data_IF_299668088905
#
_entry.id   IF_299668088905
#
_cell.length_a   1.000
_cell.length_b   1.000
_cell.length_c   1.000
_cell.angle_alpha   90.00
_cell.angle_beta   90.00
_cell.angle_gamma   90.00
#
_symmetry.space_group_name_H-M   'P 1'
#
loop_
_entity.id
_entity.type
_entity.pdbx_description
1 polymer ?
#
# COMPACT_ATOMS: atom_id res chain seq x y z
N UNK A 1 60.69 -41.09 77.27
CA UNK A 1 60.38 -42.39 76.47
C UNK A 1 59.21 -41.85 76.30
N UNK A 2 58.93 -40.99 75.05
CA UNK A 2 58.09 -39.99 74.32
C UNK A 2 58.51 -40.45 73.07
N UNK A 3 56.87 -39.69 72.65
CA UNK A 3 56.60 -39.63 71.14
C UNK A 3 56.43 -39.85 69.70
N UNK A 4 55.54 -39.99 68.99
CA UNK A 4 55.58 -40.01 67.30
C UNK A 4 54.93 -41.34 66.92
N UNK A 5 53.31 -41.29 67.19
CA UNK A 5 52.61 -42.06 66.42
C UNK A 5 51.30 -41.37 66.37
N UNK A 6 51.22 -40.63 64.88
CA UNK A 6 49.97 -40.36 64.04
C UNK A 6 50.36 -39.22 63.38
N UNK A 7 50.05 -38.84 62.18
CA UNK A 7 49.00 -38.77 61.76
C UNK A 7 48.43 -39.41 60.32
N UNK A 8 48.04 -40.55 59.89
CA UNK A 8 48.04 -40.67 58.31
C UNK A 8 46.09 -40.48 58.34
N UNK A 9 45.72 -40.35 59.19
CA UNK A 9 44.01 -40.54 58.94
C UNK A 9 43.44 -39.09 58.14
N UNK A 10 44.09 -37.87 58.73
CA UNK A 10 44.23 -36.96 58.34
C UNK A 10 43.93 -36.26 57.07
N UNK A 11 44.59 -37.53 55.74
CA UNK A 11 44.57 -37.30 54.27
C UNK A 11 43.81 -37.81 53.97
N UNK A 12 42.88 -38.94 54.34
CA UNK A 12 42.46 -39.38 53.32
C UNK A 12 40.56 -38.62 53.35
N UNK A 13 40.67 -38.19 54.90
CA UNK A 13 39.49 -37.28 55.33
C UNK A 13 39.53 -35.92 54.35
N UNK A 14 40.51 -34.95 54.62
CA UNK A 14 40.48 -34.31 53.12
C UNK A 14 40.66 -34.37 51.84
N UNK A 15 41.27 -35.58 51.08
CA UNK A 15 40.96 -35.69 50.03
C UNK A 15 39.43 -35.81 49.57
N UNK A 16 38.86 -36.74 50.46
CA UNK A 16 37.17 -36.79 50.45
C UNK A 16 36.50 -35.30 50.35
N UNK A 17 36.73 -34.83 51.44
CA UNK A 17 35.93 -33.49 51.49
C UNK A 17 36.70 -32.52 50.38
N UNK A 18 37.60 -32.43 49.52
CA UNK A 18 38.03 -31.82 48.30
C UNK A 18 37.14 -32.32 47.03
N UNK A 19 36.97 -34.10 47.17
CA UNK A 19 36.15 -34.06 46.14
C UNK A 19 34.62 -34.04 46.03
N UNK A 20 33.75 -33.73 47.47
CA UNK A 20 32.61 -33.25 47.46
C UNK A 20 32.75 -31.83 47.21
N UNK A 21 33.25 -30.82 47.53
CA UNK A 21 33.25 -29.52 46.84
C UNK A 21 33.08 -29.75 45.64
N UNK A 22 34.47 -30.50 44.63
CA UNK A 22 34.05 -30.34 43.76
C UNK A 22 32.79 -30.81 42.86
N UNK A 23 32.15 -31.69 43.11
CA UNK A 23 31.08 -32.29 42.54
C UNK A 23 29.98 -31.31 42.90
N UNK A 24 29.89 -30.51 44.35
CA UNK A 24 28.58 -29.96 44.89
C UNK A 24 28.82 -28.66 43.83
N UNK A 25 30.40 -28.08 43.36
CA UNK A 25 30.23 -26.98 42.24
C UNK A 25 29.87 -27.28 41.11
N UNK A 26 30.28 -28.39 40.76
CA UNK A 26 29.82 -28.75 39.01
C UNK A 26 28.79 -28.89 38.68
N UNK A 27 27.53 -29.47 39.62
CA UNK A 27 26.54 -29.66 39.75
C UNK A 27 25.43 -28.29 40.02
N UNK A 28 25.56 -27.27 40.78
CA UNK A 28 25.27 -26.19 40.74
C UNK A 28 25.71 -25.18 39.42
N UNK A 29 26.60 -25.54 38.73
CA UNK A 29 26.92 -24.59 37.06
C UNK A 29 25.99 -25.65 36.43
N UNK A 30 26.04 -26.63 36.48
CA UNK A 30 25.05 -27.31 35.84
C UNK A 30 23.69 -26.86 35.58
N UNK A 31 22.94 -26.66 36.82
CA UNK A 31 21.56 -26.42 36.99
C UNK A 31 21.81 -24.73 36.89
N UNK A 32 22.70 -23.57 37.16
CA UNK A 32 22.27 -22.29 36.45
C UNK A 32 22.39 -22.39 35.06
N UNK A 33 23.12 -23.15 34.21
CA UNK A 33 23.04 -22.84 32.82
C UNK A 33 21.90 -23.76 32.03
N UNK A 34 21.90 -24.81 32.77
CA UNK A 34 20.23 -25.36 32.30
C UNK A 34 19.00 -23.99 32.22
N UNK A 35 19.05 -23.25 33.50
CA UNK A 35 17.75 -22.12 33.68
C UNK A 35 18.20 -20.97 33.01
N UNK A 36 19.44 -20.71 32.38
CA UNK A 36 19.93 -19.77 31.68
C UNK A 36 19.53 -20.34 30.09
N UNK A 37 19.45 -21.45 29.46
CA UNK A 37 18.95 -21.94 28.62
C UNK A 37 17.76 -22.07 28.48
N UNK A 38 16.37 -22.38 29.53
CA UNK A 38 15.53 -22.46 29.35
C UNK A 38 14.86 -21.26 28.92
N UNK A 39 15.57 -19.90 29.93
CA UNK A 39 14.80 -18.66 30.15
C UNK A 39 15.11 -18.06 28.40
N UNK A 40 16.26 -18.35 28.03
CA UNK A 40 16.68 -17.79 26.46
C UNK A 40 15.41 -18.25 25.43
N UNK A 41 15.47 -19.70 25.88
CA UNK A 41 14.32 -20.15 24.58
C UNK A 41 12.89 -19.77 24.75
N UNK A 42 12.39 -19.39 25.89
CA UNK A 42 11.25 -19.12 26.15
C UNK A 42 11.11 -17.34 25.92
N UNK A 43 12.00 -16.71 26.34
CA UNK A 43 12.26 -14.99 25.21
C UNK A 43 12.28 -15.08 23.79
N UNK A 44 12.71 -16.35 23.61
CA UNK A 44 12.95 -16.15 21.88
C UNK A 44 11.70 -16.75 20.96
N UNK A 45 10.49 -18.17 22.01
CA UNK A 45 9.51 -18.03 21.46
C UNK A 45 8.19 -17.42 22.05
N UNK A 46 8.53 -16.54 22.85
CA UNK A 46 7.81 -15.24 23.06
C UNK A 46 8.16 -13.93 22.01
N UNK A 47 9.14 -13.25 21.77
CA UNK A 47 9.57 -12.87 20.27
C UNK A 47 8.82 -13.38 19.27
N UNK A 48 9.31 -14.60 18.90
CA UNK A 48 8.73 -14.99 17.54
C UNK A 48 7.23 -15.22 17.79
N UNK A 49 6.28 -15.79 18.51
CA UNK A 49 4.84 -15.34 18.94
C UNK A 49 4.42 -13.78 18.60
N UNK A 50 5.16 -12.63 19.34
CA UNK A 50 4.93 -11.05 19.21
C UNK A 50 5.03 -10.80 17.97
N UNK A 51 6.20 -11.26 17.22
CA UNK A 51 6.57 -10.71 15.92
C UNK A 51 5.21 -10.92 14.73
N UNK A 52 4.61 -12.93 14.94
CA UNK A 52 3.92 -12.88 14.45
C UNK A 52 2.49 -12.16 14.45
N UNK A 53 2.38 -11.91 15.81
CA UNK A 53 0.88 -11.28 16.05
C UNK A 53 0.90 -9.78 15.62
N UNK A 54 2.24 -8.96 15.47
CA UNK A 54 2.45 -7.76 14.66
C UNK A 54 2.11 -7.85 13.57
N UNK A 55 2.78 -8.49 12.68
CA UNK A 55 2.38 -8.89 11.57
C UNK A 55 0.88 -9.27 10.78
N UNK A 56 0.24 -10.13 11.85
CA UNK A 56 -1.36 -9.86 11.72
C UNK A 56 -1.77 -8.40 11.81
N UNK A 57 -1.69 -7.86 12.90
CA UNK A 57 -2.19 -6.19 12.87
C UNK A 57 -1.89 -5.69 11.71
N UNK A 58 -0.70 -5.34 11.62
CA UNK A 58 0.03 -4.63 10.01
C UNK A 58 -0.99 -5.20 9.12
N UNK A 59 -1.26 -6.02 8.91
CA UNK A 59 -1.95 -6.75 7.70
C UNK A 59 -3.61 -6.14 7.50
N UNK A 60 -3.99 -6.14 8.76
CA UNK A 60 -5.38 -5.96 9.19
C UNK A 60 -5.92 -4.47 8.99
N UNK A 61 -4.78 -3.56 9.72
CA UNK A 61 -4.56 -2.26 9.45
C UNK A 61 -4.32 -1.69 8.26
N UNK A 62 -3.20 -2.21 7.11
CA UNK A 62 -3.61 -1.98 5.77
C UNK A 62 -4.53 -2.58 4.86
N UNK A 63 -5.81 -3.47 5.72
CA UNK A 63 -6.59 -3.98 5.13
C UNK A 63 -7.29 -2.56 5.14
N UNK A 64 -7.35 -2.36 6.13
CA UNK A 64 -8.72 -0.89 6.77
C UNK A 64 -8.37 0.05 5.93
N UNK A 65 -7.17 0.38 5.96
CA UNK A 65 -6.48 1.70 5.28
C UNK A 65 -6.80 1.51 3.99
N UNK A 66 -6.85 0.35 3.00
CA UNK A 66 -7.13 0.06 1.50
C UNK A 66 -8.58 0.42 1.69
N UNK A 67 -9.50 -0.15 2.54
CA UNK A 67 -10.61 0.17 2.34
C UNK A 67 -11.37 1.44 2.18
N UNK A 68 -10.85 2.20 3.46
CA UNK A 68 -11.13 3.18 3.88
C UNK A 68 -10.41 4.15 2.40
N UNK A 69 -9.76 4.17 1.87
CA UNK A 69 -9.69 4.74 0.84
C UNK A 69 -10.13 4.41 -0.75
N UNK A 70 -10.65 3.07 -1.02
CA UNK A 70 -11.59 2.91 -1.39
C UNK A 70 -12.53 3.42 -1.18
N UNK A 71 -13.22 3.48 -0.16
CA UNK A 71 -14.83 3.81 0.20
C UNK A 71 -14.91 5.53 -0.42
N UNK A 72 -13.34 6.12 0.23
CA UNK A 72 -13.57 7.53 -0.42
C UNK A 72 -13.44 7.94 -1.89
N UNK A 73 -12.57 7.23 -2.30
CA UNK A 73 -12.55 6.78 -3.89
C UNK A 73 -13.93 6.84 -4.71
N UNK A 74 -14.84 5.93 -4.28
CA UNK A 74 -16.17 5.48 -4.59
C UNK A 74 -17.00 6.45 -3.89
N UNK A 75 -17.10 7.50 -3.23
CA UNK A 75 -17.84 8.41 -2.85
C UNK A 75 -17.66 9.45 -3.69
N UNK A 76 -16.47 10.03 -3.71
CA UNK A 76 -15.90 11.01 -5.12
C UNK A 76 -16.51 10.54 -6.32
N UNK A 77 -16.80 9.19 -6.67
CA UNK A 77 -17.16 8.87 -8.02
C UNK A 77 -18.57 8.68 -7.99
N UNK A 78 -19.02 8.78 -6.96
CA UNK A 78 -20.35 8.16 -6.83
C UNK A 78 -21.27 9.63 -7.37
N UNK A 79 -20.55 10.44 -6.84
CA UNK A 79 -21.05 11.77 -6.58
C UNK A 79 -22.01 12.65 -7.82
N UNK A 80 -23.29 13.10 -7.57
CA UNK A 80 -24.23 13.50 -8.93
C UNK A 80 -22.73 14.41 -10.10
N UNK A 81 -22.17 15.56 -8.88
CA UNK A 81 -20.96 16.21 -9.93
C UNK A 81 -20.57 15.54 -10.98
N UNK A 82 -19.72 14.50 -10.49
CA UNK A 82 -19.16 13.34 -11.11
C UNK A 82 -19.85 12.96 -12.57
N UNK A 83 -20.89 12.15 -12.17
CA UNK A 83 -22.13 11.67 -13.23
C UNK A 83 -21.95 12.96 -14.29
N UNK A 84 -22.54 13.66 -13.78
CA UNK A 84 -23.07 15.00 -14.93
C UNK A 84 -21.90 15.72 -15.53
N UNK A 85 -20.54 15.45 -14.73
CA UNK A 85 -19.18 15.71 -15.50
C UNK A 85 -18.86 14.50 -16.74
N UNK A 86 -19.19 13.50 -16.15
CA UNK A 86 -19.05 12.45 -17.53
C UNK A 86 -19.66 12.46 -18.69
N UNK A 87 -21.42 12.67 -18.08
CA UNK A 87 -22.47 12.93 -19.21
C UNK A 87 -22.18 14.04 -20.27
N UNK A 88 -21.54 15.19 -19.83
CA UNK A 88 -21.05 16.44 -20.32
C UNK A 88 -20.09 16.47 -21.24
N UNK A 89 -18.75 15.69 -20.71
CA UNK A 89 -17.96 14.86 -21.45
C UNK A 89 -18.01 13.96 -22.67
N UNK A 90 -18.88 12.93 -22.39
CA UNK A 90 -19.49 12.41 -23.59
C UNK A 90 -20.18 12.72 -24.30
N UNK A 91 -20.67 13.63 -24.00
CA UNK A 91 -21.69 14.52 -25.02
C UNK A 91 -20.79 15.24 -26.23
N UNK A 92 -19.76 15.77 -25.55
CA UNK A 92 -18.63 16.46 -26.34
C UNK A 92 -17.78 15.60 -27.31
N UNK A 93 -17.84 14.31 -27.13
CA UNK A 93 -17.03 13.13 -27.89
C UNK A 93 -18.21 12.64 -28.90
N UNK A 94 -19.40 12.64 -28.65
CA UNK A 94 -20.12 12.43 -29.87
C UNK A 94 -20.57 13.49 -30.81
N UNK A 95 -20.55 14.65 -30.39
CA UNK A 95 -20.67 15.46 -31.22
C UNK A 95 -18.95 16.06 -31.91
N UNK A 96 -17.91 15.36 -31.57
CA UNK A 96 -17.28 15.20 -32.27
C UNK A 96 -17.30 14.57 -33.13
N UNK A 97 -17.13 13.12 -33.00
CA UNK A 97 -17.45 11.84 -33.58
C UNK A 97 -18.41 12.13 -34.40
N UNK A 98 -19.17 12.58 -34.34
CA UNK A 98 -20.67 12.80 -35.67
C UNK A 98 -19.65 13.62 -36.62
N UNK A 99 -19.22 14.55 -36.27
CA UNK A 99 -18.48 15.67 -37.21
C UNK A 99 -17.12 14.69 -37.91
N UNK A 100 -16.61 13.67 -37.40
CA UNK A 100 -15.74 13.22 -37.66
C UNK A 100 -14.16 14.13 -37.21
N UNK A 101 -14.32 14.71 -36.27
CA UNK A 101 -13.06 15.69 -35.60
C UNK A 101 -12.88 15.20 -34.40
N UNK A 102 -11.48 16.18 -34.04
CA UNK A 102 -11.18 15.67 -32.66
C UNK A 102 -11.67 16.66 -31.84
N UNK A 103 -12.28 15.77 -30.42
CA UNK A 103 -12.41 16.23 -29.37
C UNK A 103 -12.23 18.08 -29.41
N UNK A 104 -10.67 18.23 -28.98
CA UNK A 104 -10.35 19.53 -28.82
C UNK A 104 -10.55 20.33 -30.39
N UNK A 105 -10.73 19.90 -31.41
CA UNK A 105 -11.13 21.02 -32.22
C UNK A 105 -12.92 21.38 -32.25
N UNK A 106 -13.32 20.54 -31.71
CA UNK A 106 -14.71 20.54 -31.42
C UNK A 106 -14.93 21.39 -29.94
N UNK A 107 -14.06 21.40 -28.92
CA UNK A 107 -14.00 22.41 -27.60
C UNK A 107 -13.92 23.81 -27.97
N UNK A 108 -12.79 23.53 -29.45
CA UNK A 108 -12.11 24.92 -29.56
C UNK A 108 -13.60 25.81 -30.15
N UNK A 109 -14.42 25.02 -31.16
CA UNK A 109 -15.39 25.62 -31.52
C UNK A 109 -16.27 26.03 -30.62
N UNK A 110 -16.63 25.15 -29.46
CA UNK A 110 -17.21 25.65 -28.40
C UNK A 110 -16.96 27.21 -27.51
N UNK A 111 -15.72 26.46 -27.28
CA UNK A 111 -14.85 28.10 -26.88
C UNK A 111 -15.07 29.25 -27.60
N UNK A 112 -14.92 29.20 -28.75
CA UNK A 112 -15.30 30.53 -30.00
C UNK A 112 -17.03 31.28 -29.69
N UNK A 113 -17.80 29.90 -29.89
CA UNK A 113 -18.98 30.26 -29.86
C UNK A 113 -20.01 30.66 -28.06
N UNK A 114 -18.86 29.75 -27.10
CA UNK A 114 -19.67 30.44 -25.89
C UNK A 114 -18.51 30.06 -25.00
N UNK A 115 -17.87 30.76 -24.80
CA UNK A 115 -16.63 30.62 -23.71
C UNK A 115 -17.30 30.21 -21.96
N UNK A 116 -18.68 30.90 -21.37
CA UNK A 116 -19.56 29.91 -19.84
C UNK A 116 -19.38 28.61 -20.25
N UNK A 117 -19.78 28.15 -21.58
CA UNK A 117 -20.01 26.65 -21.50
C UNK A 117 -19.03 26.10 -21.68
N UNK A 118 -17.96 26.55 -21.99
CA UNK A 118 -16.44 25.73 -22.19
C UNK A 118 -15.84 25.35 -21.44
N UNK A 119 -15.83 27.01 -20.86
CA UNK A 119 -15.20 26.88 -18.83
C UNK A 119 -16.02 26.10 -17.97
N UNK A 120 -17.04 25.95 -18.44
CA UNK A 120 -17.79 25.04 -17.80
C UNK A 120 -17.39 23.21 -17.81
N UNK A 121 -17.62 23.14 -19.15
CA UNK A 121 -17.34 21.97 -19.72
C UNK A 121 -15.46 21.52 -19.50
N UNK A 122 -14.97 22.22 -19.32
CA UNK A 122 -13.41 22.59 -18.48
C UNK A 122 -13.08 22.56 -17.35
N UNK A 123 -13.90 22.46 -16.57
CA UNK A 123 -14.20 22.32 -14.91
C UNK A 123 -14.24 20.88 -14.87
N UNK A 124 -15.33 20.51 -15.33
CA UNK A 124 -15.80 18.90 -15.76
C UNK A 124 -14.66 18.37 -16.60
N UNK A 125 -14.18 18.46 -16.97
CA UNK A 125 -12.48 18.08 -17.29
C UNK A 125 -11.52 17.69 -16.18
N UNK A 126 -11.28 18.83 -15.61
CA UNK A 126 -10.62 18.56 -14.44
C UNK A 126 -11.45 17.91 -13.34
N UNK A 127 -12.37 17.85 -12.84
CA UNK A 127 -12.98 16.96 -12.17
C UNK A 127 -12.71 15.59 -12.16
N UNK A 128 -13.01 15.11 -12.80
CA UNK A 128 -12.77 13.82 -13.83
C UNK A 128 -11.29 13.51 -13.72
N UNK A 129 -10.23 14.20 -14.20
CA UNK A 129 -8.85 13.85 -14.61
C UNK A 129 -8.35 13.78 -12.72
N UNK A 130 -9.15 14.58 -12.06
CA UNK A 130 -8.59 14.40 -10.77
C UNK A 130 -9.09 13.71 -9.98
N UNK A 131 -9.91 12.83 -10.20
CA UNK A 131 -10.34 11.06 -9.93
C UNK A 131 -9.03 10.43 -10.11
N UNK A 132 -8.99 10.35 -11.43
CA UNK A 132 -8.28 9.34 -11.87
C UNK A 132 -6.37 9.34 -12.03
N UNK A 133 -6.16 10.97 -11.39
CA UNK A 133 -4.66 10.63 -11.11
C UNK A 133 -4.45 11.01 -9.50
N UNK A 134 -5.69 11.40 -8.95
CA UNK A 134 -5.83 10.80 -7.05
C UNK A 134 -5.52 9.13 -7.39
N UNK A 135 -5.99 8.52 -7.73
CA UNK A 135 -6.09 7.33 -7.53
C UNK A 135 -5.05 6.34 -8.20
N UNK A 136 -4.75 7.01 -9.31
CA UNK A 136 -3.03 6.21 -9.79
C UNK A 136 -2.18 7.24 -8.98
N UNK A 137 -2.05 8.34 -8.08
CA UNK A 137 -1.14 8.40 -7.12
C UNK A 137 -0.92 7.36 -5.96
N UNK A 138 -2.37 7.10 -5.20
CA UNK A 138 -2.34 6.62 -4.36
C UNK A 138 -1.79 5.07 -4.62
N UNK A 139 -1.43 4.71 -5.81
CA UNK A 139 -1.17 2.85 -6.53
C UNK A 139 0.25 3.70 -6.63
N UNK A 140 0.62 4.69 -7.29
CA UNK A 140 2.24 4.63 -7.35
C UNK A 140 2.64 4.86 -6.08
N UNK A 141 2.02 5.40 -5.27
CA UNK A 141 3.07 5.78 -3.83
C UNK A 141 2.52 4.49 -2.35
N UNK A 142 2.45 3.16 -3.02
CA UNK A 142 1.95 2.15 -2.35
C UNK A 142 1.02 2.15 -1.21
N UNK A 143 0.01 2.63 -1.70
CA UNK A 143 -1.02 3.44 -0.31
C UNK A 143 -2.13 2.55 -0.89
N UNK A 144 -2.68 1.97 -2.20
CA UNK A 144 -3.70 0.68 -1.84
C UNK A 144 -2.88 -0.27 -2.89
N UNK A 145 -3.42 -1.47 -2.86
CA UNK A 145 -2.98 -2.14 -3.49
C UNK A 145 -3.68 -2.28 -4.83
N UNK A 146 -2.70 -2.75 -6.20
CA UNK A 146 -3.41 -3.43 -7.48
C UNK A 146 -4.71 -3.72 -7.26
N UNK A 147 -5.16 -4.73 -6.86
CA UNK A 147 -6.38 -5.32 -6.85
C UNK A 147 -7.74 -3.73 -6.27
N UNK A 148 -7.08 -3.00 -5.03
CA UNK A 148 -7.93 -2.00 -5.44
C UNK A 148 -7.97 -1.00 -6.49
N UNK A 149 -7.22 -0.43 -7.16
CA UNK A 149 -6.49 0.13 -8.05
C UNK A 149 -7.69 0.19 -8.93
N UNK A 150 -7.65 -1.37 -9.86
CA UNK A 150 -8.42 -2.03 -10.72
C UNK A 150 -9.83 -1.67 -10.16
N UNK A 151 -10.17 -1.90 -8.84
CA UNK A 151 -11.55 -1.79 -8.87
C UNK A 151 -12.09 -0.41 -8.85
N UNK A 152 -11.20 0.35 -8.15
CA UNK A 152 -11.24 2.25 -8.48
C UNK A 152 -11.37 2.79 -9.87
N UNK A 153 -10.75 2.14 -10.78
CA UNK A 153 -10.64 2.52 -12.22
C UNK A 153 -11.73 1.60 -12.96
N UNK A 154 -11.78 0.53 -12.77
CA UNK A 154 -13.15 -0.47 -13.62
C UNK A 154 -14.74 0.50 -13.56
N UNK A 155 -14.84 1.63 -14.09
CA UNK A 155 -16.10 2.45 -14.06
C UNK A 155 -15.94 3.21 -15.34
N UNK A 156 -17.42 3.45 -15.96
CA UNK A 156 -17.38 3.97 -17.50
C UNK A 156 -16.99 5.71 -17.58
N UNK A 157 -16.30 5.96 -16.88
CA UNK A 157 -15.72 7.35 -16.42
C UNK A 157 -13.91 7.30 -17.14
N UNK A 158 -13.40 6.28 -17.24
CA UNK A 158 -12.37 5.60 -17.62
C UNK A 158 -11.96 6.18 -19.39
N UNK A 159 -13.34 6.01 -20.15
CA UNK A 159 -12.74 5.88 -21.76
C UNK A 159 -12.65 7.54 -21.94
N UNK A 160 -13.95 8.10 -21.04
CA UNK A 160 -13.83 9.91 -21.17
C UNK A 160 -13.00 10.47 -20.58
N UNK A 161 -12.10 9.93 -19.54
CA UNK A 161 -10.66 10.23 -19.45
C UNK A 161 -9.77 10.82 -20.53
N UNK A 162 -9.63 9.30 -21.09
CA UNK A 162 -8.61 9.17 -22.09
C UNK A 162 -8.79 9.94 -23.51
N UNK A 163 -10.16 9.77 -23.39
CA UNK A 163 -10.66 10.27 -25.27
C UNK A 163 -11.14 11.58 -24.82
N UNK A 164 -10.90 12.16 -23.81
CA UNK A 164 -11.85 13.54 -23.96
C UNK A 164 -11.04 14.37 -22.81
N UNK A 165 -10.69 13.71 -21.65
CA UNK A 165 -9.93 14.74 -20.65
C UNK A 165 -8.56 15.25 -20.88
N UNK A 166 -8.06 14.25 -20.98
CA UNK A 166 -6.53 13.92 -21.22
C UNK A 166 -6.08 14.87 -22.46
N UNK A 167 -6.60 14.29 -23.80
CA UNK A 167 -6.25 15.95 -24.98
C UNK A 167 -6.74 17.37 -24.65
N UNK A 168 -7.85 17.51 -23.95
CA UNK A 168 -8.19 18.75 -23.33
C UNK A 168 -7.65 19.48 -22.32
N UNK A 169 -7.10 18.87 -21.50
CA UNK A 169 -5.98 18.86 -20.33
C UNK A 169 -4.41 19.34 -20.96
N UNK A 170 -4.07 18.47 -21.73
CA UNK A 170 -2.77 18.84 -22.68
C UNK A 170 -3.02 20.02 -23.52
N UNK A 171 -3.77 20.20 -24.40
CA UNK A 171 -3.74 21.58 -24.53
C UNK A 171 -4.02 23.08 -23.61
N UNK A 172 -4.28 23.03 -22.33
CA UNK A 172 -4.60 24.03 -21.51
C UNK A 172 -3.56 24.15 -20.99
N UNK A 173 -3.04 22.83 -19.78
CA UNK A 173 -1.81 23.06 -18.95
C UNK A 173 -0.62 22.24 -19.39
N UNK A 174 -0.63 21.83 -20.83
CA UNK A 174 0.54 21.32 -21.20
C UNK A 174 0.42 18.98 -20.30
N UNK A 175 -0.55 19.69 -19.86
CA UNK A 175 -0.95 18.00 -19.46
C UNK A 175 -0.19 17.08 -18.90
N UNK A 176 0.67 17.38 -18.65
CA UNK A 176 1.87 16.87 -17.72
C UNK A 176 1.19 15.80 -17.09
N UNK A 177 0.50 16.20 -15.52
CA UNK A 177 -0.20 14.85 -14.77
C UNK A 177 -0.90 13.91 -15.63
N UNK A 178 -2.17 14.31 -16.21
CA UNK A 178 -3.31 13.40 -17.15
C UNK A 178 -2.37 12.92 -17.88
N UNK A 179 -1.55 12.98 -18.81
CA UNK A 179 -0.60 12.08 -19.25
C UNK A 179 -0.15 11.29 -19.18
N UNK A 180 0.28 11.90 -17.83
CA UNK A 180 1.63 11.03 -17.37
C UNK A 180 0.35 9.52 -15.97
N UNK A 181 -0.26 10.21 -15.81
CA UNK A 181 -1.26 8.92 -15.40
C UNK A 181 -1.98 8.29 -16.06
N UNK A 182 -2.31 8.72 -17.67
CA UNK A 182 -2.52 7.90 -18.59
C UNK A 182 -1.69 6.72 -18.78
N UNK A 183 -0.49 7.10 -18.89
CA UNK A 183 0.69 6.36 -19.00
C UNK A 183 0.51 5.03 -17.99
N UNK A 184 0.44 5.39 -16.86
CA UNK A 184 0.47 4.12 -15.66
C UNK A 184 -0.33 3.50 -15.68
N UNK A 185 -1.91 4.35 -15.84
CA UNK A 185 -3.29 3.24 -16.45
C UNK A 185 -2.91 2.04 -17.32
N UNK A 186 -2.13 2.64 -18.27
CA UNK A 186 -2.13 2.01 -19.97
C UNK A 186 -1.02 0.60 -19.57
N UNK A 187 -0.20 1.34 -18.46
CA UNK A 187 0.73 -0.04 -18.03
C UNK A 187 0.53 -0.93 -16.80
N UNK A 188 -0.68 -0.69 -16.01
CA UNK A 188 -1.28 -1.68 -15.60
C UNK A 188 -2.51 -2.17 -15.79
N UNK A 189 -3.36 -1.54 -17.12
CA UNK A 189 -4.34 -1.98 -17.93
C UNK A 189 -4.17 -2.16 -19.37
N UNK A 190 -3.43 -3.61 -19.67
CA UNK A 190 -3.17 -2.93 -21.12
C UNK A 190 -4.36 -3.59 -21.89
N UNK A 191 -5.46 -3.82 -21.69
CA UNK A 191 -6.68 -4.12 -22.38
C UNK A 191 -7.40 -3.00 -22.20
N UNK A 192 -7.29 -1.88 -23.75
CA UNK A 192 -8.77 -1.50 -23.68
C UNK A 192 -9.04 -1.70 -25.29
N UNK A 193 -9.68 -3.11 -25.72
CA UNK A 193 -10.17 -2.80 -27.01
C UNK A 193 -11.61 -2.55 -26.69
N UNK A 194 -12.24 -1.79 -27.18
CA UNK A 194 -13.76 -1.00 -27.32
C UNK A 194 -14.10 0.09 -26.92
N UNK A 195 -14.17 1.00 -27.68
CA UNK A 195 -14.41 2.70 -27.42
C UNK A 195 -15.48 2.61 -26.40
N UNK A 196 -15.59 4.45 -25.88
CA UNK A 196 -16.57 4.44 -24.90
C UNK A 196 -18.54 3.73 -25.49
N UNK A 197 -18.62 2.39 -24.89
CA UNK A 197 -19.68 1.87 -24.89
C UNK A 197 -19.85 0.99 -23.59
#
# INVERSE_FOLDING_TARGET
MGDHARPIADRATRSQCAVARAQSCATLTAMIANLATIAAAVSAAASATAAFGALSQVRKSTQASEANAYLQLQDRYSSPEMRESIIALAKLWRVAHARKETVLFTYLHLLDADKIVADTLFSHCRRVSSYFIDTTRLYTAGLISKKVFLLAIAHPGLNTFYEVAVPLNAHKDGGHNSVWAMKELKTVMPVHGGGLY
#
